data_IF_130091995746
#
_entry.id   IF_130091995746
#
_cell.length_a   1.000
_cell.length_b   1.000
_cell.length_c   1.000
_cell.angle_alpha   90.00
_cell.angle_beta   90.00
_cell.angle_gamma   90.00
#
_symmetry.space_group_name_H-M   'P 1'
#
loop_
_entity.id
_entity.type
_entity.pdbx_description
1 polymer ?
#
# COMPACT_ATOMS: atom_id res chain seq x y z
N UNK A 1 4.22 29.17 3.27
CA UNK A 1 3.66 28.17 1.91
C UNK A 1 3.98 26.79 2.72
N UNK A 2 3.29 26.28 3.24
CA UNK A 2 3.39 24.83 3.79
C UNK A 2 4.61 23.63 2.77
N UNK A 3 5.41 23.12 3.41
CA UNK A 3 6.48 22.44 2.57
C UNK A 3 5.82 20.53 2.74
N UNK A 4 4.85 20.32 1.19
CA UNK A 4 4.50 18.97 1.46
C UNK A 4 5.36 18.15 2.25
N UNK A 5 5.51 17.25 2.67
CA UNK A 5 6.41 16.17 3.19
C UNK A 5 5.50 14.61 2.16
N UNK A 6 6.66 14.11 1.41
CA UNK A 6 5.98 13.15 0.37
C UNK A 6 7.11 11.99 0.80
N UNK A 7 6.74 10.83 1.50
CA UNK A 7 7.79 10.19 2.16
C UNK A 7 6.93 8.67 1.13
N UNK A 8 8.48 7.87 0.73
CA UNK A 8 8.15 7.15 0.03
C UNK A 8 9.29 5.56 0.55
N UNK A 9 8.29 4.39 0.27
CA UNK A 9 8.66 3.18 0.90
C UNK A 9 8.43 2.18 -0.30
N UNK A 10 9.47 1.36 -0.75
CA UNK A 10 10.03 0.36 -1.45
C UNK A 10 9.72 -0.77 -0.91
N UNK A 11 8.64 -1.92 -0.70
CA UNK A 11 8.51 -3.21 -0.20
C UNK A 11 8.44 -4.18 -1.52
N UNK A 12 9.66 -4.87 -0.92
CA UNK A 12 10.40 -6.63 -2.30
C UNK A 12 9.61 -7.48 -1.65
N UNK A 13 8.77 -8.53 -1.75
CA UNK A 13 8.42 -9.38 -1.33
C UNK A 13 8.86 -10.82 -2.49
N UNK A 14 9.40 -11.56 -2.00
CA UNK A 14 10.21 -12.66 -2.51
C UNK A 14 9.39 -13.74 -2.56
N UNK A 15 9.26 -14.49 -3.75
CA UNK A 15 8.84 -15.84 -3.93
C UNK A 15 8.67 -16.70 -2.48
N UNK A 16 7.56 -17.38 -2.23
CA UNK A 16 6.93 -18.45 -1.39
C UNK A 16 7.58 -17.34 0.05
N UNK A 17 8.29 -16.32 0.30
CA UNK A 17 8.11 -15.35 1.19
C UNK A 17 7.22 -14.96 2.19
N UNK A 18 6.51 -14.98 3.32
CA UNK A 18 5.95 -14.42 4.37
C UNK A 18 6.08 -12.59 4.29
N UNK A 19 7.10 -12.33 5.09
CA UNK A 19 8.00 -10.90 5.19
C UNK A 19 8.43 -10.87 3.89
N UNK A 20 8.70 -8.99 3.76
CA UNK A 20 9.02 -8.51 2.65
C UNK A 20 10.79 -8.26 3.01
N UNK A 21 11.32 -7.23 2.04
CA UNK A 21 12.03 -6.22 2.57
C UNK A 21 11.56 -5.41 2.34
N UNK A 22 12.20 -4.43 2.93
CA UNK A 22 12.01 -2.48 3.20
C UNK A 22 13.41 -1.53 2.76
N UNK A 23 12.68 -0.74 1.89
CA UNK A 23 13.69 0.74 1.86
C UNK A 23 12.97 1.89 2.12
N UNK A 24 13.39 3.23 2.93
CA UNK A 24 12.59 4.22 3.20
C UNK A 24 13.27 5.31 2.40
N UNK A 25 12.81 6.35 2.04
CA UNK A 25 13.29 7.35 1.53
C UNK A 25 14.11 8.05 2.43
N UNK A 26 14.08 8.27 3.74
CA UNK A 26 14.44 9.09 4.66
C UNK A 26 16.01 8.01 5.24
N UNK A 27 15.87 6.97 5.01
CA UNK A 27 16.87 6.05 5.58
C UNK A 27 17.25 5.07 4.59
N UNK A 28 17.59 5.19 3.10
CA UNK A 28 18.07 4.86 2.26
C UNK A 28 19.22 3.98 1.69
N UNK A 29 19.98 3.94 2.59
CA UNK A 29 21.21 2.88 2.86
C UNK A 29 21.27 1.40 2.60
N UNK A 30 20.66 0.76 3.00
CA UNK A 30 20.17 -0.44 2.36
C UNK A 30 18.71 -1.04 2.83
N UNK A 31 18.41 -2.34 2.14
CA UNK A 31 17.60 -2.97 2.11
C UNK A 31 17.51 -3.65 3.92
N UNK A 32 16.55 -3.33 4.10
CA UNK A 32 15.89 -3.52 5.57
C UNK A 32 14.59 -5.01 5.60
N UNK A 33 15.39 -5.88 6.50
CA UNK A 33 14.15 -7.16 6.79
C UNK A 33 12.54 -6.55 7.31
N UNK A 34 11.98 -6.96 6.78
CA UNK A 34 10.34 -6.43 7.22
C UNK A 34 10.32 -7.27 8.60
N UNK A 35 9.83 -6.55 9.44
CA UNK A 35 9.33 -6.61 10.97
C UNK A 35 8.27 -7.51 11.25
N UNK A 36 7.58 -8.00 10.32
CA UNK A 36 6.33 -8.81 10.20
C UNK A 36 5.86 -9.03 8.76
N UNK A 37 5.25 -10.30 8.91
CA UNK A 37 4.58 -10.62 7.39
C UNK A 37 3.57 -9.94 7.09
N UNK A 38 3.38 -9.65 5.71
CA UNK A 38 3.01 -8.57 4.78
C UNK A 38 1.53 -8.22 4.99
N UNK A 39 0.99 -10.04 5.65
CA UNK A 39 -0.60 -9.84 5.99
C UNK A 39 -0.59 -9.67 7.40
N UNK A 40 0.11 -9.63 8.35
CA UNK A 40 -0.25 -9.29 9.45
C UNK A 40 -0.52 -7.74 9.51
N UNK A 41 -1.72 -7.54 10.25
CA UNK A 41 -2.53 -6.15 10.71
C UNK A 41 -1.95 -5.39 12.14
N UNK A 42 -1.08 -6.17 12.64
CA UNK A 42 -0.44 -5.45 13.46
C UNK A 42 0.93 -4.83 13.37
N UNK A 43 1.89 -3.62 14.17
CA UNK A 43 2.94 -2.90 13.44
C UNK A 43 2.81 -2.17 12.41
N UNK A 44 3.94 -1.62 11.43
CA UNK A 44 4.28 -1.14 10.42
C UNK A 44 4.53 -1.97 9.22
N UNK A 45 3.08 -2.60 9.12
CA UNK A 45 3.17 -3.79 8.15
C UNK A 45 2.25 -3.43 6.91
N UNK A 46 2.36 -3.68 5.65
CA UNK A 46 1.34 -3.43 4.54
C UNK A 46 -0.18 -3.80 4.78
N UNK A 47 -0.23 -4.66 5.61
CA UNK A 47 -2.45 -4.95 6.11
C UNK A 47 -2.07 -3.65 6.58
N UNK A 48 -1.15 -3.42 7.63
CA UNK A 48 -1.57 -1.85 8.60
C UNK A 48 -2.27 -0.06 7.67
N UNK A 49 -1.09 -0.58 6.59
CA UNK A 49 -1.43 0.57 5.06
C UNK A 49 -2.65 0.54 4.55
N UNK A 50 -3.29 -0.57 4.51
CA UNK A 50 -4.67 -1.10 3.73
C UNK A 50 -5.84 -0.93 5.20
N UNK A 51 -5.82 -0.91 6.16
CA UNK A 51 -6.73 -1.05 7.14
C UNK A 51 -7.99 -0.28 7.23
N UNK A 52 -7.72 0.96 6.48
CA UNK A 52 -8.91 2.04 6.73
C UNK A 52 -9.44 1.56 5.25
N UNK A 53 -8.77 0.64 3.88
CA UNK A 53 -9.43 0.20 2.58
C UNK A 53 -10.98 -0.70 3.10
N UNK A 54 -10.04 -1.48 4.01
CA UNK A 54 -10.63 -2.77 4.53
C UNK A 54 -11.52 -2.88 5.21
N UNK A 55 -11.29 -2.01 6.26
CA UNK A 55 -12.07 -1.41 7.60
C UNK A 55 -13.23 0.09 7.61
N UNK A 56 -13.83 -0.03 8.36
CA UNK A 56 -14.99 0.83 7.84
C UNK A 56 -14.43 1.94 8.52
N UNK A 57 -13.82 3.54 8.50
CA UNK A 57 -13.29 4.29 8.77
C UNK A 57 -14.13 5.62 8.21
N UNK A 58 -14.46 6.52 8.41
CA UNK A 58 -15.57 7.55 7.86
C UNK A 58 -14.62 8.87 7.30
N UNK A 59 -13.40 8.73 7.60
CA UNK A 59 -12.58 9.88 7.34
C UNK A 59 -11.29 9.09 6.38
N UNK A 60 -11.52 7.96 5.85
CA UNK A 60 -11.05 7.25 4.92
C UNK A 60 -11.88 7.02 3.32
N UNK A 61 -11.27 7.63 2.46
CA UNK A 61 -11.72 7.50 1.04
C UNK A 61 -10.90 6.43 0.09
N UNK A 62 -11.10 5.75 -0.61
CA UNK A 62 -10.21 5.06 -1.31
C UNK A 62 -10.73 4.68 -3.36
N UNK A 63 -10.25 4.48 -4.19
CA UNK A 63 -9.77 4.06 -5.69
C UNK A 63 -9.17 2.86 -5.54
N UNK A 64 -9.69 1.47 -5.58
CA UNK A 64 -9.04 0.39 -6.38
C UNK A 64 -9.03 0.24 -7.49
N UNK A 65 -7.95 0.06 -8.43
CA UNK A 65 -7.51 -0.33 -9.67
C UNK A 65 -6.83 -1.78 -9.40
N UNK A 66 -7.31 -2.64 -10.65
CA UNK A 66 -6.77 -3.62 -10.45
C UNK A 66 -7.07 -4.48 -12.28
N UNK A 67 -6.02 -5.02 -12.53
CA UNK A 67 -6.48 -5.88 -14.07
C UNK A 67 -7.27 -6.93 -14.21
N UNK A 68 -7.19 -7.35 -13.14
CA UNK A 68 -8.19 -8.68 -12.91
C UNK A 68 -8.86 -8.27 -11.27
N UNK A 69 -10.02 -7.79 -11.05
CA UNK A 69 -10.50 -7.43 -9.66
C UNK A 69 -10.89 -8.63 -9.21
N UNK A 70 -11.11 -9.05 -8.09
CA UNK A 70 -11.33 -9.79 -7.28
C UNK A 70 -12.97 -9.69 -7.13
N UNK A 71 -13.60 -11.10 -7.44
CA UNK A 71 -15.37 -11.27 -7.29
C UNK A 71 -15.73 -10.84 -8.49
N UNK A 72 -14.86 -10.04 -9.41
CA UNK A 72 -15.34 -9.55 -10.62
C UNK A 72 -15.22 -10.41 -12.08
N UNK A 73 -16.12 -11.60 -12.25
CA UNK A 73 -15.60 -12.95 -13.26
C UNK A 73 -15.13 -12.17 -14.96
N UNK A 74 -14.60 -12.63 -15.30
CA UNK A 74 -14.45 -11.95 -16.63
C UNK A 74 -14.04 -10.90 -17.26
N UNK A 75 -13.43 -10.01 -16.70
CA UNK A 75 -13.09 -8.62 -16.49
C UNK A 75 -11.45 -8.61 -16.20
N UNK A 76 -11.00 -8.58 -17.60
CA UNK A 76 -9.75 -8.18 -17.67
C UNK A 76 -9.41 -7.11 -18.15
N UNK A 77 -8.51 -6.51 -17.92
CA UNK A 77 -8.17 -4.86 -18.57
C UNK A 77 -6.61 -5.27 -18.86
N UNK A 78 -6.27 -4.29 -20.30
CA UNK A 78 -4.76 -3.80 -21.08
C UNK A 78 -4.01 -4.00 -20.01
N UNK A 79 -3.93 -2.74 -19.22
CA UNK A 79 -3.01 -2.87 -18.41
C UNK A 79 -2.50 -3.97 -16.91
N UNK A 80 -1.46 -3.94 -17.25
CA UNK A 80 -0.95 -4.76 -15.48
C UNK A 80 -1.17 -4.41 -14.16
N UNK A 81 -1.14 -2.87 -14.00
CA UNK A 81 -0.97 -2.42 -13.13
C UNK A 81 -1.74 -2.77 -11.98
N UNK A 82 -1.94 -2.66 -10.77
CA UNK A 82 -2.79 -3.29 -9.07
C UNK A 82 -2.45 -1.89 -8.22
N UNK A 83 -3.64 -1.27 -7.46
CA UNK A 83 -3.11 -0.88 -6.48
C UNK A 83 -4.20 0.39 -5.58
N UNK A 84 -4.03 0.93 -5.12
CA UNK A 84 -4.96 1.65 -4.00
C UNK A 84 -4.68 3.00 -4.00
N UNK A 85 -5.64 4.10 -4.29
CA UNK A 85 -5.56 5.83 -3.85
C UNK A 85 -5.93 5.76 -2.89
N UNK A 86 -5.48 6.23 -1.49
CA UNK A 86 -6.63 6.49 -0.47
C UNK A 86 -6.00 7.91 0.29
N UNK A 87 -7.63 8.18 0.24
CA UNK A 87 -7.87 9.78 0.44
C UNK A 87 -8.32 9.90 2.08
N UNK A 88 -7.52 11.01 2.53
CA UNK A 88 -8.30 11.39 4.27
C UNK A 88 -9.01 12.36 3.83
N UNK A 89 -10.55 12.57 4.37
CA UNK A 89 -11.23 13.55 4.30
C UNK A 89 -11.31 14.81 5.18
N UNK A 90 -10.53 14.25 6.28
CA UNK A 90 -10.43 15.55 7.34
C UNK A 90 -9.23 16.29 7.49
N UNK A 91 -7.96 15.56 6.47
CA UNK A 91 -6.88 16.06 6.44
C UNK A 91 -6.58 16.37 4.70
N UNK A 92 -5.52 17.18 4.75
CA UNK A 92 -4.80 17.11 3.07
C UNK A 92 -3.64 16.03 3.17
N UNK A 93 -4.24 14.90 2.79
CA UNK A 93 -3.05 14.02 3.10
C UNK A 93 -3.31 12.71 1.73
N UNK A 94 -2.85 12.40 1.16
CA UNK A 94 -2.77 10.99 0.49
C UNK A 94 -2.16 9.76 0.82
N UNK A 95 -2.47 8.61 0.20
CA UNK A 95 -1.12 7.36 -0.06
C UNK A 95 -1.58 7.15 -1.25
N UNK A 96 -0.80 6.53 -1.80
CA UNK A 96 -0.83 5.73 -3.20
C UNK A 96 -0.07 4.61 -3.02
N UNK A 97 -0.33 3.35 -3.22
CA UNK A 97 0.07 2.04 -3.03
C UNK A 97 -0.18 1.12 -4.51
N UNK A 98 0.87 1.28 -5.42
CA UNK A 98 1.29 0.78 -6.54
C UNK A 98 2.00 -0.98 -6.79
N UNK A 99 0.89 -2.08 -6.89
CA UNK A 99 1.69 -3.70 -6.95
C UNK A 99 1.60 -4.20 -8.13
N UNK A 100 1.92 -5.38 -8.12
CA UNK A 100 2.24 -6.22 -9.27
C UNK A 100 1.68 -7.66 -8.59
#
# INVERSE_FOLDING_TARGET
MSEYSWERVIVYKAPGEANGKIIESTAAVAWQNGAQPLTNDAQHSFATALQHVVGNNPNAKFLAYNNAPPGVPNLKTKSNSKGVIILATNADSAAWIVHT
#
